data_IF_744664807090
#
_entry.id   IF_744664807090
#
_cell.length_a   1.000
_cell.length_b   1.000
_cell.length_c   1.000
_cell.angle_alpha   90.00
_cell.angle_beta   90.00
_cell.angle_gamma   90.00
#
_symmetry.space_group_name_H-M   'P 1'
#
loop_
_entity.id
_entity.type
_entity.pdbx_description
1 polymer ?
#
# COMPACT_ATOMS: atom_id res chain seq x y z
N UNK A 1 16.90 -21.15 12.28
CA UNK A 1 15.40 -21.11 12.27
C UNK A 1 15.47 -20.41 11.23
N UNK A 2 15.16 -20.60 10.27
CA UNK A 2 14.64 -19.32 9.23
C UNK A 2 13.33 -19.00 9.95
N UNK A 3 13.24 -17.34 9.95
CA UNK A 3 11.99 -16.60 10.14
C UNK A 3 11.23 -16.88 8.85
N UNK A 4 10.21 -17.90 8.33
CA UNK A 4 9.45 -17.43 7.32
C UNK A 4 8.60 -16.66 7.61
N UNK A 5 9.14 -15.35 6.68
CA UNK A 5 8.72 -14.39 6.00
C UNK A 5 7.34 -14.50 6.13
N UNK A 6 6.10 -14.10 6.30
CA UNK A 6 4.76 -14.05 6.64
C UNK A 6 4.41 -13.46 4.90
N UNK A 7 4.40 -14.57 4.06
CA UNK A 7 3.59 -14.31 3.10
C UNK A 7 2.55 -14.46 2.92
N UNK A 8 1.28 -13.87 2.91
CA UNK A 8 0.03 -14.02 2.54
C UNK A 8 -0.16 -13.83 0.91
N UNK A 9 -1.41 -14.75 0.49
CA UNK A 9 -2.07 -14.33 -0.83
C UNK A 9 -3.61 -14.52 -0.61
N UNK A 10 -4.37 -12.83 -0.75
CA UNK A 10 -5.79 -12.66 -0.94
C UNK A 10 -6.37 -13.87 -1.87
N UNK A 11 -7.19 -14.49 -0.83
CA UNK A 11 -8.00 -15.33 -1.64
C UNK A 11 -9.20 -14.79 -2.65
N UNK A 12 -9.76 -13.73 -2.93
CA UNK A 12 -10.33 -13.31 -3.76
C UNK A 12 -9.79 -12.73 -5.03
N UNK A 13 -8.58 -12.35 -4.53
CA UNK A 13 -7.64 -11.98 -5.80
C UNK A 13 -7.60 -13.57 -6.67
N UNK A 14 -6.56 -14.47 -6.33
CA UNK A 14 -6.39 -15.48 -6.48
C UNK A 14 -7.76 -16.17 -7.37
N UNK A 15 -8.86 -16.42 -6.93
CA UNK A 15 -10.19 -16.86 -7.49
C UNK A 15 -10.57 -16.30 -8.59
N UNK A 16 -10.53 -14.30 -8.58
CA UNK A 16 -10.84 -13.66 -9.87
C UNK A 16 -9.72 -13.74 -11.27
N UNK A 17 -8.49 -13.94 -10.59
CA UNK A 17 -7.30 -13.98 -11.69
C UNK A 17 -7.55 -15.56 -12.48
N UNK A 18 -7.44 -16.59 -11.67
CA UNK A 18 -7.79 -17.84 -12.26
C UNK A 18 -8.80 -18.24 -12.70
N UNK A 19 -9.91 -17.54 -12.41
CA UNK A 19 -11.01 -17.93 -12.99
C UNK A 19 -11.01 -17.32 -14.47
N UNK A 20 -10.63 -16.18 -14.67
CA UNK A 20 -10.55 -15.66 -15.73
C UNK A 20 -9.38 -15.73 -16.55
N UNK A 21 -8.45 -16.11 -16.11
CA UNK A 21 -7.31 -17.12 -16.78
C UNK A 21 -7.88 -18.21 -17.39
N UNK A 22 -8.92 -19.02 -16.87
CA UNK A 22 -9.28 -20.22 -17.42
C UNK A 22 -10.84 -19.96 -18.06
N UNK A 23 -11.13 -18.58 -18.13
CA UNK A 23 -12.62 -18.32 -18.43
C UNK A 23 -12.54 -18.49 -20.00
N UNK A 24 -11.11 -18.09 -20.67
CA UNK A 24 -11.18 -18.35 -22.19
C UNK A 24 -11.06 -19.76 -22.76
N UNK A 25 -10.92 -20.94 -21.93
CA UNK A 25 -10.54 -22.15 -22.19
C UNK A 25 -12.40 -22.75 -22.22
N UNK A 26 -11.86 -23.98 -22.37
CA UNK A 26 -13.20 -25.28 -21.80
C UNK A 26 -12.93 -25.58 -20.99
N UNK A 27 -12.38 -25.16 -19.62
CA UNK A 27 -11.94 -25.20 -18.27
C UNK A 27 -12.71 -24.38 -17.15
N UNK A 28 -13.23 -23.23 -17.83
CA UNK A 28 -14.12 -22.03 -17.67
C UNK A 28 -15.14 -22.78 -15.86
N UNK A 29 -15.79 -24.05 -15.97
CA UNK A 29 -17.09 -24.34 -15.40
C UNK A 29 -16.07 -25.25 -14.38
N UNK A 30 -15.03 -25.52 -14.79
CA UNK A 30 -14.62 -26.37 -13.03
C UNK A 30 -13.65 -25.32 -12.46
N UNK A 31 -13.36 -24.25 -13.04
CA UNK A 31 -12.27 -23.26 -12.00
C UNK A 31 -13.75 -22.44 -11.18
N UNK A 32 -14.88 -22.26 -12.05
CA UNK A 32 -16.15 -22.10 -11.35
C UNK A 32 -16.31 -22.55 -10.14
N UNK A 33 -16.96 -23.81 -10.83
CA UNK A 33 -17.09 -25.15 -9.93
C UNK A 33 -16.78 -25.24 -8.31
N UNK A 34 -14.77 -25.50 -8.81
CA UNK A 34 -14.00 -25.31 -7.60
C UNK A 34 -14.07 -24.40 -6.18
N UNK A 35 -14.14 -23.09 -6.72
CA UNK A 35 -14.69 -22.14 -6.37
C UNK A 35 -16.13 -22.28 -5.22
N UNK A 36 -17.29 -22.59 -6.60
CA UNK A 36 -18.08 -22.53 -5.85
C UNK A 36 -18.45 -23.47 -4.80
N UNK A 37 -17.48 -24.25 -4.73
CA UNK A 37 -17.34 -25.71 -3.89
C UNK A 37 -16.15 -25.71 -3.20
N UNK A 38 -15.41 -24.65 -2.82
CA UNK A 38 -14.09 -24.50 -2.26
C UNK A 38 -14.01 -25.62 -0.73
N UNK A 39 -15.05 -24.84 -0.09
CA UNK A 39 -14.89 -26.00 1.52
C UNK A 39 -15.21 -27.12 1.12
N UNK A 40 -16.64 -27.80 -0.04
CA UNK A 40 -16.29 -29.31 -0.06
C UNK A 40 -15.31 -29.78 -0.46
N UNK A 41 -14.44 -28.92 -0.95
CA UNK A 41 -12.81 -29.88 -1.87
C UNK A 41 -11.58 -29.52 -0.50
N UNK A 42 -12.13 -29.09 0.63
CA UNK A 42 -11.52 -28.21 1.52
C UNK A 42 -12.21 -28.52 3.29
N UNK A 43 -12.57 -29.71 3.32
CA UNK A 43 -13.65 -29.24 4.30
C UNK A 43 -12.86 -29.05 6.30
N UNK A 44 -11.25 -28.49 6.11
CA UNK A 44 -10.67 -27.75 7.43
C UNK A 44 -10.01 -26.71 6.95
N UNK A 45 -10.23 -26.03 5.36
CA UNK A 45 -9.56 -24.90 5.52
C UNK A 45 -9.55 -24.12 6.31
N UNK A 46 -8.97 -23.51 7.02
CA UNK A 46 -8.66 -22.35 7.89
C UNK A 46 -7.96 -21.47 7.06
N UNK A 47 -8.78 -20.24 6.84
CA UNK A 47 -7.83 -18.94 6.50
C UNK A 47 -7.87 -17.68 7.50
N UNK A 48 -6.87 -16.63 7.09
CA UNK A 48 -6.37 -15.63 7.82
C UNK A 48 -7.06 -14.57 7.36
N UNK A 49 -8.06 -13.80 8.70
CA UNK A 49 -8.14 -12.25 8.38
C UNK A 49 -7.31 -11.13 8.44
N UNK A 50 -6.39 -10.96 7.99
CA UNK A 50 -5.83 -10.05 8.00
C UNK A 50 -6.03 -8.19 7.87
N UNK A 51 -6.53 -7.50 9.05
CA UNK A 51 -6.56 -6.20 8.71
C UNK A 51 -5.25 -5.19 8.36
N UNK A 52 -5.31 -4.44 7.22
CA UNK A 52 -4.53 -3.62 6.28
C UNK A 52 -4.73 -2.38 7.24
N UNK A 53 -2.95 -1.67 7.28
CA UNK A 53 -2.95 -0.12 7.51
C UNK A 53 -4.35 0.47 6.99
N UNK A 54 -4.75 0.60 6.21
CA UNK A 54 -6.12 1.49 5.53
C UNK A 54 -7.26 1.19 6.40
N UNK A 55 -7.10 -0.33 7.07
CA UNK A 55 -8.12 -0.41 8.65
C UNK A 55 -9.11 -1.35 7.62
N UNK A 56 -9.36 -1.67 6.34
CA UNK A 56 -9.49 -2.70 5.89
C UNK A 56 -9.28 -4.23 6.46
N UNK A 57 -9.90 -4.74 5.88
CA UNK A 57 -10.16 -6.90 6.65
C UNK A 57 -10.05 -7.31 5.25
N UNK A 58 -8.82 -8.16 4.87
CA UNK A 58 -8.80 -9.44 3.86
C UNK A 58 -8.84 -10.41 4.35
N UNK A 59 -9.31 -11.56 3.39
CA UNK A 59 -9.53 -13.18 3.72
C UNK A 59 -8.51 -13.39 3.05
N UNK A 60 -6.91 -14.22 3.55
CA UNK A 60 -5.97 -14.55 3.04
C UNK A 60 -5.56 -15.86 3.50
N UNK A 61 -4.24 -16.54 2.31
CA UNK A 61 -3.74 -17.83 2.47
C UNK A 61 -2.47 -17.61 3.08
N UNK A 62 -2.00 -18.35 3.59
CA UNK A 62 -0.45 -18.33 4.19
C UNK A 62 -0.19 -19.23 2.51
N UNK A 63 1.60 -19.28 2.44
CA UNK A 63 2.28 -20.21 1.20
C UNK A 63 1.41 -21.30 1.09
N UNK A 64 2.02 -21.87 2.06
CA UNK A 64 1.24 -23.59 1.84
C UNK A 64 0.21 -23.68 1.35
N UNK A 65 -1.04 -22.97 1.96
CA UNK A 65 -2.21 -23.00 1.84
C UNK A 65 -2.47 -22.42 0.23
N UNK A 66 -1.90 -21.32 0.04
CA UNK A 66 -1.54 -20.71 -1.24
C UNK A 66 -1.24 -22.07 -2.28
N UNK A 67 0.01 -22.89 -2.80
CA UNK A 67 0.50 -23.49 -3.07
C UNK A 67 -0.68 -25.41 -3.20
N UNK A 68 -1.09 -25.54 -1.76
CA UNK A 68 -2.22 -26.62 -2.05
C UNK A 68 -3.30 -26.24 -3.22
N UNK A 69 -4.02 -25.28 -3.02
CA UNK A 69 -5.10 -24.54 -3.59
C UNK A 69 -4.54 -24.36 -5.04
N UNK A 70 -3.47 -23.46 -5.83
CA UNK A 70 -3.28 -23.66 -6.43
C UNK A 70 -2.95 -24.93 -6.93
N UNK A 71 -2.06 -25.79 -6.91
CA UNK A 71 -1.68 -27.62 -6.89
C UNK A 71 -2.78 -28.32 -7.65
N UNK A 72 -3.78 -28.37 -6.60
CA UNK A 72 -5.52 -28.74 -7.14
C UNK A 72 -6.35 -28.34 -7.93
N UNK A 73 -6.35 -26.77 -7.84
CA UNK A 73 -7.14 -26.44 -9.32
C UNK A 73 -6.05 -27.19 -10.75
N UNK A 74 -4.62 -26.97 -10.95
CA UNK A 74 -3.77 -27.08 -11.94
C UNK A 74 -4.01 -28.63 -11.92
N UNK A 75 -4.06 -29.50 -11.19
CA UNK A 75 -4.41 -31.00 -11.50
C UNK A 75 -6.07 -31.17 -12.28
N UNK A 76 -6.53 -30.43 -11.47
CA UNK A 76 -8.16 -30.38 -12.18
C UNK A 76 -8.46 -30.24 -13.39
N UNK A 77 -7.28 -28.98 -13.77
CA UNK A 77 -7.92 -28.04 -15.34
C UNK A 77 -6.84 -28.69 -15.81
N UNK A 78 -5.94 -29.15 -15.78
CA UNK A 78 -4.75 -29.68 -16.21
C UNK A 78 -3.58 -28.44 -17.13
N UNK A 79 -4.03 -27.14 -16.23
CA UNK A 79 -3.41 -25.86 -17.07
C UNK A 79 -2.54 -25.27 -15.96
N UNK A 80 -1.56 -24.76 -15.96
CA UNK A 80 -0.55 -24.04 -15.39
C UNK A 80 -1.30 -22.54 -15.04
N UNK A 81 -1.43 -22.62 -13.64
CA UNK A 81 -1.90 -21.01 -12.89
C UNK A 81 -0.74 -19.99 -12.60
N UNK A 82 -0.91 -18.83 -13.23
CA UNK A 82 -0.48 -17.76 -13.03
C UNK A 82 0.14 -17.53 -11.51
N UNK A 83 1.30 -17.11 -11.06
CA UNK A 83 1.73 -16.31 -9.70
C UNK A 83 1.06 -15.53 -9.63
N UNK A 84 0.19 -15.26 -8.59
CA UNK A 84 -0.16 -14.24 -7.81
C UNK A 84 0.59 -13.55 -6.82
N UNK A 85 0.69 -12.24 -6.73
CA UNK A 85 1.55 -11.42 -6.01
C UNK A 85 1.50 -11.43 -4.60
N UNK A 86 2.40 -11.92 -3.74
CA UNK A 86 1.92 -11.91 -2.35
C UNK A 86 2.39 -10.51 -2.12
N UNK A 87 1.47 -10.68 -0.11
CA UNK A 87 1.90 -9.36 0.55
C UNK A 87 2.60 -9.89 1.81
N UNK A 88 3.62 -9.20 1.98
CA UNK A 88 4.48 -9.28 3.13
C UNK A 88 4.16 -8.79 4.24
N UNK A 89 3.57 -9.37 5.69
CA UNK A 89 3.32 -9.00 6.42
C UNK A 89 4.34 -9.36 7.70
N UNK A 90 5.13 -8.34 7.89
CA UNK A 90 6.47 -8.84 8.94
C UNK A 90 5.48 -8.55 10.08
N UNK A 91 5.43 -9.90 10.64
CA UNK A 91 5.52 -9.75 12.46
C UNK A 91 6.22 -9.23 12.83
N UNK A 92 6.51 -7.72 13.16
CA UNK A 92 7.59 -6.99 14.08
C UNK A 92 7.14 -5.67 14.42
N UNK A 93 6.13 -5.12 13.59
CA UNK A 93 5.70 -3.63 14.33
C UNK A 93 4.80 -2.84 13.52
N UNK A 94 3.82 -3.59 13.11
CA UNK A 94 3.09 -2.60 11.89
C UNK A 94 1.59 -3.49 12.36
N UNK A 95 0.36 -3.22 13.15
CA UNK A 95 -0.92 -3.21 13.10
C UNK A 95 -1.94 -4.62 12.09
N UNK A 96 -1.00 -5.11 11.96
CA UNK A 96 -1.71 -6.52 11.03
C UNK A 96 -2.58 -7.24 11.65
N UNK A 97 -3.44 -7.55 12.58
CA UNK A 97 -4.02 -8.41 13.33
C UNK A 97 -4.71 -9.54 12.76
N UNK A 98 -4.15 -10.76 12.70
CA UNK A 98 -3.60 -11.89 12.12
C UNK A 98 -5.12 -12.78 12.97
N UNK A 99 -6.26 -13.29 12.10
CA UNK A 99 -7.24 -13.47 13.01
C UNK A 99 -7.06 -15.65 12.06
N UNK A 100 -7.48 -16.43 13.26
CA UNK A 100 -7.74 -17.52 12.16
C UNK A 100 -8.94 -17.93 11.89
N UNK A 101 -9.92 -17.50 10.83
CA UNK A 101 -11.19 -18.11 10.65
C UNK A 101 -11.09 -19.20 10.23
N UNK A 102 -12.07 -20.69 10.48
CA UNK A 102 -12.90 -21.48 9.61
C UNK A 102 -13.96 -21.41 9.32
N UNK A 103 -14.67 -21.91 8.35
CA UNK A 103 -16.05 -21.90 7.96
C UNK A 103 -16.80 -23.09 8.02
N UNK A 104 -18.44 -23.13 8.42
CA UNK A 104 -18.77 -24.39 8.13
C UNK A 104 -19.30 -24.92 6.77
N UNK A 105 -19.47 -23.84 6.09
CA UNK A 105 -19.97 -24.06 5.02
C UNK A 105 -19.57 -23.24 4.21
N UNK A 106 -19.93 -23.45 2.71
CA UNK A 106 -19.86 -22.18 1.51
C UNK A 106 -20.88 -20.96 1.69
N UNK A 107 -21.28 -20.98 2.10
CA UNK A 107 -22.45 -20.05 2.25
C UNK A 107 -21.83 -19.13 3.20
N UNK A 108 -21.28 -19.95 4.29
CA UNK A 108 -20.57 -18.66 5.63
C UNK A 108 -19.50 -18.11 5.23
N UNK A 109 -18.66 -18.76 4.19
CA UNK A 109 -17.56 -18.31 3.27
C UNK A 109 -17.95 -16.80 2.45
N UNK A 110 -19.29 -17.32 1.75
CA UNK A 110 -19.54 -16.50 0.75
C UNK A 110 -20.18 -15.05 1.36
N UNK A 111 -20.75 -15.02 2.78
CA UNK A 111 -21.36 -14.29 3.50
C UNK A 111 -20.36 -13.32 3.85
N UNK A 112 -19.23 -14.13 4.40
CA UNK A 112 -18.14 -12.85 5.01
C UNK A 112 -17.50 -12.52 4.30
N UNK A 113 -17.53 -13.10 2.67
CA UNK A 113 -16.82 -12.36 1.37
C UNK A 113 -17.22 -11.34 1.23
N UNK A 114 -18.26 -11.09 1.34
CA UNK A 114 -19.24 -10.19 0.83
C UNK A 114 -19.38 -8.93 2.27
N UNK A 115 -19.08 -9.35 3.24
CA UNK A 115 -19.02 -8.35 4.61
C UNK A 115 -17.60 -7.40 4.36
N UNK A 116 -16.74 -8.76 3.93
CA UNK A 116 -15.20 -7.61 3.91
C UNK A 116 -15.48 -6.86 2.54
N UNK A 117 -16.28 -7.27 1.69
CA UNK A 117 -15.96 -5.92 0.58
C UNK A 117 -16.94 -4.78 1.42
N UNK A 118 -17.80 -4.80 1.49
CA UNK A 118 -18.72 -3.72 2.48
C UNK A 118 -17.87 -2.76 3.53
N UNK A 119 -16.98 -3.93 3.93
CA UNK A 119 -16.16 -2.62 4.88
C UNK A 119 -15.28 -2.05 4.29
N UNK A 120 -14.68 -2.61 2.94
CA UNK A 120 -13.73 -2.41 2.10
C UNK A 120 -14.09 -1.05 1.41
N UNK A 121 -15.41 -0.78 1.23
CA UNK A 121 -16.32 0.05 0.57
C UNK A 121 -16.14 1.44 1.65
N UNK A 122 -16.49 0.78 2.45
CA UNK A 122 -17.14 1.76 3.65
C UNK A 122 -15.58 2.71 4.20
N UNK A 123 -14.58 1.81 4.29
CA UNK A 123 -13.82 2.32 4.57
C UNK A 123 -13.10 3.34 3.94
N UNK A 124 -13.28 3.19 2.11
CA UNK A 124 -13.58 3.51 0.98
C UNK A 124 -13.68 4.96 1.19
N UNK A 125 -15.58 4.65 1.40
CA UNK A 125 -16.37 5.81 1.59
C UNK A 125 -15.68 7.16 2.44
N UNK A 126 -15.36 6.85 3.86
CA UNK A 126 -14.62 7.41 4.94
C UNK A 126 -13.70 8.38 4.66
N UNK A 127 -12.30 7.89 3.70
CA UNK A 127 -11.04 8.29 3.33
C UNK A 127 -11.72 9.49 2.40
N UNK A 128 -12.33 8.75 0.71
CA UNK A 128 -12.96 9.83 0.51
C UNK A 128 -13.67 11.56 1.02
N UNK A 129 -13.97 10.93 1.72
CA UNK A 129 -15.17 12.14 2.90
C UNK A 129 -14.00 12.84 3.19
N UNK A 130 -13.53 12.56 4.10
CA UNK A 130 -12.21 12.87 5.35
C UNK A 130 -11.33 14.13 4.14
N UNK A 131 -10.80 13.21 2.86
CA UNK A 131 -9.88 14.11 2.13
C UNK A 131 -11.10 15.02 1.34
N UNK A 132 -11.92 14.90 1.27
CA UNK A 132 -13.56 16.20 0.85
C UNK A 132 -13.06 17.27 1.28
N UNK A 133 -13.40 16.66 3.19
CA UNK A 133 -13.17 17.54 4.30
C UNK A 133 -12.05 18.23 4.83
N UNK A 134 -10.89 17.69 4.58
CA UNK A 134 -9.41 18.33 4.06
C UNK A 134 -9.30 18.90 3.68
N UNK A 135 -9.76 19.04 2.05
CA UNK A 135 -9.66 19.46 0.88
C UNK A 135 -10.53 20.96 1.34
N UNK A 136 -11.79 21.14 1.33
CA UNK A 136 -12.50 22.56 1.97
C UNK A 136 -12.19 22.74 3.01
N UNK A 137 -11.21 22.45 4.09
CA UNK A 137 -10.48 23.06 5.58
C UNK A 137 -9.62 23.54 4.55
N UNK A 138 -8.40 22.87 3.76
CA UNK A 138 -7.27 24.02 3.49
C UNK A 138 -7.76 24.74 2.26
N UNK A 139 -8.55 25.22 1.68
CA UNK A 139 -9.33 26.01 0.36
C UNK A 139 -9.36 27.40 1.62
N UNK A 140 -9.90 27.09 2.48
CA UNK A 140 -10.72 28.17 3.57
C UNK A 140 -9.56 28.21 4.19
N UNK A 141 -8.62 27.63 4.31
CA UNK A 141 -7.36 28.70 4.77
C UNK A 141 -6.61 29.20 4.10
N UNK A 142 -6.36 28.62 3.05
CA UNK A 142 -6.15 29.52 1.86
C UNK A 142 -6.35 30.99 1.28
N UNK A 143 -7.95 31.01 1.64
CA UNK A 143 -8.62 32.20 0.81
C UNK A 143 -8.62 32.86 2.44
N UNK A 144 -8.51 32.66 3.55
CA UNK A 144 -8.48 33.57 4.64
C UNK A 144 -6.64 33.94 4.79
N UNK A 145 -5.72 33.24 4.42
CA UNK A 145 -4.43 33.55 4.19
C UNK A 145 -3.90 33.22 2.77
N UNK A 146 -4.08 34.10 1.85
CA UNK A 146 -3.25 34.10 0.43
C UNK A 146 -1.50 33.99 0.72
N UNK A 147 -1.09 34.59 1.56
CA UNK A 147 0.16 34.23 1.56
C UNK A 147 1.05 33.47 2.40
N UNK A 148 -0.48 32.38 2.65
CA UNK A 148 0.61 31.26 3.12
C UNK A 148 1.44 30.52 2.59
N UNK A 149 2.74 30.14 2.67
CA UNK A 149 3.59 29.06 2.60
C UNK A 149 3.29 27.60 2.97
N UNK A 150 3.33 27.05 1.80
CA UNK A 150 3.18 25.58 1.90
C UNK A 150 4.81 24.61 1.59
N UNK A 151 5.16 23.92 2.55
CA UNK A 151 5.72 22.65 1.99
C UNK A 151 5.17 21.73 2.07
N UNK A 152 5.33 21.11 0.40
CA UNK A 152 5.26 19.48 0.29
C UNK A 152 6.29 18.84 0.19
N UNK A 153 6.33 17.89 0.84
CA UNK A 153 7.51 16.67 1.01
C UNK A 153 7.38 15.27 0.41
N UNK A 154 8.12 14.85 -0.12
CA UNK A 154 8.00 13.56 -1.05
C UNK A 154 9.33 12.62 -0.52
N UNK A 155 9.54 11.54 0.24
CA UNK A 155 10.61 10.87 0.74
C UNK A 155 10.35 9.50 -0.10
N UNK A 156 11.12 8.61 -0.78
CA UNK A 156 11.72 7.67 -1.15
C UNK A 156 11.98 6.61 -0.16
N UNK A 157 11.78 5.74 0.17
CA UNK A 157 12.41 4.59 0.83
C UNK A 157 12.80 3.28 0.13
N UNK A 158 13.89 2.21 0.87
CA UNK A 158 14.10 1.15 -0.08
C UNK A 158 13.23 0.38 0.34
N UNK A 159 12.76 -0.17 -0.71
CA UNK A 159 11.53 -1.41 -0.54
C UNK A 159 11.96 -2.77 -0.05
N UNK A 160 13.04 -3.28 0.09
CA UNK A 160 13.40 -4.39 0.92
C UNK A 160 14.32 -3.32 2.66
N UNK A 161 14.09 -2.34 2.42
CA UNK A 161 14.74 -1.87 4.10
C UNK A 161 13.79 -0.47 4.86
N UNK A 162 13.16 -0.62 4.85
CA UNK A 162 12.10 0.66 5.37
C UNK A 162 13.02 1.71 6.12
N UNK A 163 14.04 1.26 6.29
CA UNK A 163 14.53 2.83 7.34
C UNK A 163 15.64 3.01 6.85
N UNK A 164 16.05 2.63 5.62
CA UNK A 164 16.49 3.30 4.24
C UNK A 164 16.34 4.34 3.33
N UNK A 165 16.58 5.03 3.70
CA UNK A 165 16.04 6.76 2.62
C UNK A 165 16.59 6.87 1.41
N UNK A 166 16.12 6.99 0.10
CA UNK A 166 16.68 7.02 -0.85
C UNK A 166 16.67 8.18 -1.87
N UNK A 167 15.43 9.19 -1.41
CA UNK A 167 15.23 10.27 -2.22
C UNK A 167 14.44 11.17 -1.27
N UNK A 168 14.91 12.24 -0.91
CA UNK A 168 14.13 13.53 -0.36
C UNK A 168 13.63 14.45 -1.51
N UNK A 169 11.99 14.64 -1.60
CA UNK A 169 12.18 15.63 -2.45
C UNK A 169 11.19 16.96 -1.74
N UNK A 170 11.39 18.08 -1.78
CA UNK A 170 10.22 19.04 -1.33
C UNK A 170 10.46 20.25 -2.49
N UNK A 171 9.33 20.88 -2.34
CA UNK A 171 8.59 22.08 -3.04
C UNK A 171 8.16 23.11 -2.09
N UNK A 172 8.36 24.66 -1.74
CA UNK A 172 7.93 25.27 -1.62
C UNK A 172 7.69 26.27 -2.51
N UNK A 173 6.11 26.33 -1.94
CA UNK A 173 5.57 27.32 -2.78
C UNK A 173 4.23 28.56 -2.17
N UNK A 174 3.69 29.42 -2.72
CA UNK A 174 2.43 30.08 -1.83
C UNK A 174 1.57 30.21 -3.17
N UNK A 175 0.01 29.95 -2.32
CA UNK A 175 -0.98 29.96 -3.98
C UNK A 175 -1.15 31.15 -4.78
N UNK A 176 -0.54 31.93 -4.11
CA UNK A 176 -0.57 33.36 -5.30
C UNK A 176 0.06 33.11 -6.58
N UNK A 177 -0.93 33.08 -7.70
CA UNK A 177 -0.90 33.49 -8.75
C UNK A 177 0.56 34.06 -9.17
N UNK A 178 1.71 33.40 -8.89
CA UNK A 178 2.69 34.06 -10.12
C UNK A 178 4.24 33.93 -8.92
N UNK A 179 4.19 32.91 -7.96
CA UNK A 179 5.30 32.51 -7.48
C UNK A 179 6.08 31.50 -8.08
N UNK A 180 8.07 31.94 -7.91
CA UNK A 180 8.43 30.93 -8.47
C UNK A 180 8.98 29.82 -7.26
N UNK A 181 8.14 28.53 -7.06
CA UNK A 181 8.40 27.44 -6.36
C UNK A 181 9.56 27.17 -6.18
N UNK A 182 9.90 27.03 -5.22
CA UNK A 182 11.37 26.48 -4.06
C UNK A 182 11.26 25.13 -4.93
N UNK A 183 12.15 24.16 -5.63
CA UNK A 183 12.21 23.33 -5.57
C UNK A 183 13.59 22.42 -5.12
N UNK A 184 13.14 21.74 -4.49
CA UNK A 184 14.73 20.65 -4.07
C UNK A 184 14.34 19.19 -4.29
N UNK A 185 15.78 18.68 -4.57
CA UNK A 185 15.47 17.23 -4.88
C UNK A 185 17.10 16.51 -4.71
N UNK A 186 16.82 15.70 -3.68
CA UNK A 186 18.37 15.02 -2.90
C UNK A 186 17.93 13.58 -2.67
N UNK A 187 19.11 12.87 -3.56
CA UNK A 187 19.29 11.88 -3.49
C UNK A 187 20.52 11.43 -2.22
N UNK A 188 19.89 10.53 -1.41
CA UNK A 188 20.45 10.67 -0.37
C UNK A 188 21.29 9.07 -0.33
N UNK A 189 20.71 8.16 -0.68
CA UNK A 189 21.52 7.23 -0.96
C UNK A 189 22.18 6.99 -2.06
N UNK A 190 23.27 6.70 -3.01
CA UNK A 190 23.02 6.82 -4.42
C UNK A 190 23.05 5.72 -4.87
N UNK A 191 24.05 4.72 -3.75
CA UNK A 191 24.73 3.14 -3.97
C UNK A 191 23.72 2.26 -3.74
N UNK A 192 22.10 2.50 -3.40
CA UNK A 192 21.10 1.94 -3.45
C UNK A 192 20.40 2.16 -4.84
N UNK A 193 20.00 3.77 -4.98
CA UNK A 193 19.08 4.17 -6.02
C UNK A 193 19.66 3.89 -7.07
N UNK A 194 21.08 3.62 -7.18
CA UNK A 194 21.58 3.07 -8.61
C UNK A 194 21.51 1.92 -9.19
N UNK A 195 21.13 0.62 -8.46
CA UNK A 195 20.94 -1.04 -8.54
C UNK A 195 20.45 -0.65 -10.03
N UNK A 196 20.03 -2.03 -11.02
CA UNK A 196 19.91 -2.19 -12.01
C UNK A 196 17.98 -2.54 -11.32
N UNK A 197 16.51 -2.30 -11.99
CA UNK A 197 15.52 -2.34 -11.99
C UNK A 197 14.82 -1.07 -10.84
N UNK A 198 15.80 -0.09 -10.85
CA UNK A 198 15.20 1.54 -10.08
C UNK A 198 14.43 1.87 -11.32
N UNK A 199 13.20 2.42 -11.11
CA UNK A 199 12.23 3.02 -11.73
C UNK A 199 13.11 4.78 -12.02
N UNK A 200 12.67 5.39 -12.66
CA UNK A 200 13.45 6.99 -12.93
C UNK A 200 14.28 7.73 -12.08
N UNK A 201 15.59 6.59 -13.10
CA UNK A 201 16.93 6.86 -12.34
C UNK A 201 17.49 8.20 -13.60
N UNK A 202 16.59 8.98 -14.31
CA UNK A 202 16.82 10.12 -15.41
C UNK A 202 15.56 11.37 -14.72
N UNK A 203 15.61 12.12 -14.51
CA UNK A 203 15.13 13.60 -14.56
C UNK A 203 14.16 13.77 -13.61
N UNK A 204 14.72 14.38 -12.35
CA UNK A 204 13.84 15.43 -11.74
C UNK A 204 13.79 16.54 -12.37
N UNK A 205 12.26 16.95 -12.87
CA UNK A 205 12.21 17.78 -13.92
C UNK A 205 11.64 19.37 -13.61
N UNK A 206 12.10 19.33 -12.28
CA UNK A 206 11.92 20.85 -11.92
C UNK A 206 12.89 21.65 -11.13
N UNK A 207 14.30 21.03 -11.92
CA UNK A 207 15.77 21.80 -11.37
C UNK A 207 16.85 20.65 -11.44
N UNK A 208 17.74 20.78 -10.50
CA UNK A 208 19.06 19.28 -10.34
C UNK A 208 18.96 18.99 -9.42
N UNK A 209 19.01 17.71 -9.26
CA UNK A 209 19.15 16.32 -8.12
C UNK A 209 20.46 16.53 -7.61
N UNK A 210 20.22 16.94 -6.36
CA UNK A 210 21.68 17.12 -5.54
C UNK A 210 21.95 15.73 -5.02
N UNK A 211 23.32 15.22 -4.68
CA UNK A 211 23.73 13.52 -4.01
C UNK A 211 24.62 14.27 -2.46
N UNK A 212 23.27 14.14 -1.84
CA UNK A 212 24.10 14.80 -0.24
C UNK A 212 23.80 13.56 1.23
N UNK A 213 24.19 13.74 1.84
CA UNK A 213 23.96 12.49 3.16
C UNK A 213 22.42 13.33 3.16
N UNK A 214 21.98 11.88 3.81
CA UNK A 214 20.81 12.31 5.21
C UNK A 214 20.51 13.47 5.43
N UNK A 215 22.01 13.61 6.78
CA UNK A 215 22.07 14.48 7.51
C UNK A 215 21.76 16.31 7.17
N UNK A 216 22.31 16.21 5.70
CA UNK A 216 22.56 17.10 4.84
C UNK A 216 21.21 18.07 4.29
N UNK A 217 20.53 16.70 3.81
CA UNK A 217 19.67 16.64 3.07
C UNK A 217 17.86 17.18 4.37
N UNK A 218 18.04 16.51 5.73
CA UNK A 218 17.77 17.37 6.84
C UNK A 218 17.87 18.23 7.33
N UNK A 219 19.06 18.57 7.23
CA UNK A 219 19.88 20.01 7.60
C UNK A 219 18.89 21.34 6.52
N UNK A 220 18.46 20.67 5.21
CA UNK A 220 17.72 21.91 4.79
C UNK A 220 16.38 22.04 4.70
N UNK A 221 16.09 20.76 5.09
CA UNK A 221 14.45 20.77 5.93
C UNK A 221 14.23 21.33 7.22
N UNK A 222 15.25 21.14 8.55
CA UNK A 222 15.43 22.21 9.18
C UNK A 222 15.45 23.45 9.13
N UNK A 223 16.67 23.93 8.58
CA UNK A 223 16.75 25.46 8.20
C UNK A 223 15.49 25.88 7.88
N UNK A 224 14.72 25.91 7.37
CA UNK A 224 12.75 26.30 7.08
C UNK A 224 12.13 26.34 8.55
N UNK A 225 12.57 25.12 9.65
CA UNK A 225 11.46 24.92 10.79
C UNK A 225 11.99 26.64 11.48
N UNK A 226 13.32 27.17 11.62
CA UNK A 226 14.03 27.95 12.36
C UNK A 226 13.35 29.58 12.29
N UNK A 227 13.06 29.40 11.04
CA UNK A 227 13.01 30.81 10.40
C UNK A 227 11.50 31.19 10.92
N UNK A 228 10.31 30.29 11.72
CA UNK A 228 9.64 30.42 12.64
C UNK A 228 9.33 30.74 13.96
N UNK A 229 10.88 30.34 14.23
CA UNK A 229 11.26 30.36 16.23
C UNK A 229 11.69 31.87 16.69
N UNK A 230 11.45 32.63 15.68
CA UNK A 230 11.57 34.32 15.70
C UNK A 230 10.53 35.33 15.85
N UNK A 231 9.70 35.17 16.24
CA UNK A 231 8.03 35.28 15.94
C UNK A 231 7.22 34.52 16.53
N UNK A 232 6.50 35.06 17.68
CA UNK A 232 5.22 34.38 18.21
C UNK A 232 5.11 32.67 17.96
N UNK A 233 4.96 32.59 19.67
CA UNK A 233 4.41 31.17 19.98
C UNK A 233 2.92 30.78 19.78
N UNK A 234 2.48 30.45 18.29
CA UNK A 234 1.20 30.48 18.54
C UNK A 234 1.39 28.50 19.39
N UNK A 235 0.58 28.30 20.57
CA UNK A 235 0.78 27.43 21.23
C UNK A 235 -0.37 26.46 20.03
N UNK A 236 0.15 25.60 19.42
CA UNK A 236 -0.80 24.41 19.34
C UNK A 236 -0.20 22.82 20.13
N UNK A 237 -1.01 22.31 20.41
CA UNK A 237 -0.61 21.44 21.46
C UNK A 237 -0.56 20.04 20.12
N UNK A 238 1.10 19.34 20.08
CA UNK A 238 1.24 18.01 19.68
C UNK A 238 1.53 17.32 20.71
#
# INVERSE_FOLDING_TARGET
METNRGLFYKYELLKEIWCEQLSKSTQRFLSEDYFKNFLLHHGSFCFYIVKTNDGSSQLMLDEEQYQAVKGRLQHKTRTELREIPSQIFADGKGNVLKERKSFLSQEELEKELKNLKENERTVFRRARQSASELKANLCQMVSKNPNMKFISYDVEIYDQDQKTILEIGYVKFTLKESDNPEHHHAIVNEELHNREGFDNKKKFKFGATKHVPLEEAVAFLQRYRRLRCSGDSLGLPW
#
